data_IF_983073279469
#
_entry.id   IF_983073279469
#
_cell.length_a   1.000
_cell.length_b   1.000
_cell.length_c   1.000
_cell.angle_alpha   90.00
_cell.angle_beta   90.00
_cell.angle_gamma   90.00
#
_symmetry.space_group_name_H-M   'P 1'
#
loop_
_entity.id
_entity.type
_entity.pdbx_description
1 polymer ?
#
# COMPACT_ATOMS: atom_id res chain seq x y z
N UNK A 1 13.27 -1.32 -4.10
CA UNK A 1 12.06 -0.87 -4.24
C UNK A 1 11.93 -0.42 -6.14
N UNK A 2 10.92 -0.91 -6.90
CA UNK A 2 10.70 -0.52 -8.68
C UNK A 2 10.54 0.53 -8.50
N UNK A 3 10.42 1.75 -9.92
CA UNK A 3 9.90 2.78 -10.06
C UNK A 3 8.35 2.87 -9.85
N UNK A 4 7.51 2.32 -9.79
CA UNK A 4 6.45 2.08 -9.76
C UNK A 4 6.00 2.07 -8.81
N UNK A 5 6.47 1.30 -7.42
CA UNK A 5 6.83 1.20 -5.92
C UNK A 5 6.59 2.73 -5.66
N UNK A 6 7.85 3.24 -5.64
CA UNK A 6 8.47 4.56 -5.13
C UNK A 6 7.28 5.54 -5.65
N UNK A 7 6.91 5.83 -7.03
CA UNK A 7 5.50 6.35 -7.61
C UNK A 7 4.33 6.63 -6.40
N UNK A 8 3.93 4.86 -6.04
CA UNK A 8 2.92 4.68 -5.34
C UNK A 8 3.14 4.91 -4.06
N UNK A 9 4.15 4.94 -3.49
CA UNK A 9 4.59 5.27 -2.08
C UNK A 9 4.18 6.60 -1.59
N UNK A 10 4.93 7.84 -2.58
CA UNK A 10 5.18 8.63 -2.49
C UNK A 10 3.93 9.37 -2.42
N UNK A 11 2.71 8.97 -3.73
CA UNK A 11 1.29 9.38 -3.38
C UNK A 11 0.12 8.90 -2.27
N UNK A 12 1.09 8.03 -1.33
CA UNK A 12 0.32 7.72 -0.38
C UNK A 12 0.22 8.30 0.79
N UNK A 13 -0.95 9.06 1.36
CA UNK A 13 -0.53 9.46 2.94
C UNK A 13 0.06 8.54 4.05
N UNK A 14 0.66 9.24 4.78
CA UNK A 14 1.64 8.92 5.72
C UNK A 14 0.70 7.43 6.76
N UNK A 15 -0.64 7.99 6.95
CA UNK A 15 -1.71 6.75 7.53
C UNK A 15 -1.98 5.60 7.17
N UNK A 16 -2.03 5.67 5.47
CA UNK A 16 -1.91 4.30 4.54
C UNK A 16 -0.48 3.87 4.31
N UNK A 17 0.44 4.57 4.67
CA UNK A 17 2.13 3.80 4.40
C UNK A 17 2.16 3.12 5.91
N UNK A 18 1.44 4.07 7.41
CA UNK A 18 1.61 2.94 8.46
C UNK A 18 0.87 1.69 8.32
N UNK A 19 -0.49 1.63 7.94
CA UNK A 19 -1.23 0.26 7.44
C UNK A 19 -0.76 -0.12 6.81
N UNK A 20 0.01 -0.02 5.71
CA UNK A 20 0.76 -0.99 4.50
C UNK A 20 2.29 -1.35 5.31
N UNK A 21 2.65 -1.15 5.98
CA UNK A 21 3.74 -1.38 7.25
C UNK A 21 3.33 -2.55 7.80
N UNK A 22 1.77 -2.50 8.18
CA UNK A 22 1.73 -3.11 9.31
C UNK A 22 1.16 -4.64 9.73
N UNK A 23 1.94 -5.38 10.06
CA UNK A 23 2.23 -6.83 10.50
C UNK A 23 1.51 -7.29 11.37
N UNK A 24 0.93 -6.67 12.27
CA UNK A 24 0.28 -7.10 13.30
C UNK A 24 -1.08 -6.09 13.65
N UNK A 25 -1.80 -6.83 14.35
CA UNK A 25 -3.03 -6.15 15.10
C UNK A 25 -2.53 -5.58 16.82
N UNK A 26 -2.55 -4.59 17.33
CA UNK A 26 -2.47 -4.95 18.96
C UNK A 26 -2.57 -5.89 19.33
N UNK A 27 -3.48 -6.71 19.41
CA UNK A 27 -3.97 -8.41 19.99
C UNK A 27 -2.83 -9.67 19.29
N UNK A 28 -2.07 -9.28 18.28
CA UNK A 28 -0.93 -10.08 17.99
C UNK A 28 -1.67 -10.90 16.97
N UNK A 29 -2.87 -10.40 16.36
CA UNK A 29 -3.41 -11.20 15.13
C UNK A 29 -2.47 -10.76 13.73
N UNK A 30 -2.90 -11.51 12.84
CA UNK A 30 -2.54 -10.70 11.67
C UNK A 30 -3.21 -9.86 10.81
N UNK A 31 -2.32 -8.72 10.47
CA UNK A 31 -3.07 -7.67 9.92
C UNK A 31 -3.31 -7.84 8.40
N UNK A 32 -4.79 -7.82 7.65
CA UNK A 32 -4.76 -7.86 6.59
C UNK A 32 -5.33 -6.13 6.16
N UNK A 33 -4.72 -6.09 4.83
CA UNK A 33 -4.48 -4.81 4.69
C UNK A 33 -5.86 -4.68 3.56
N UNK A 34 -7.08 -4.12 4.14
CA UNK A 34 -8.18 -3.29 2.99
C UNK A 34 -7.67 -2.27 2.52
N UNK A 35 -7.31 -2.05 1.31
CA UNK A 35 -7.58 -0.28 0.76
C UNK A 35 -8.80 0.36 1.05
N UNK A 36 -9.02 1.90 1.30
CA UNK A 36 -10.06 2.24 1.14
C UNK A 36 -10.56 2.37 -0.48
N UNK A 37 -12.04 2.05 -0.68
CA UNK A 37 -12.46 2.24 -1.92
C UNK A 37 -11.82 3.68 -2.88
N UNK A 38 -11.71 4.69 -1.52
CA UNK A 38 -11.81 6.19 -2.25
C UNK A 38 -10.33 6.30 -2.74
N UNK A 39 -9.31 5.65 -1.57
CA UNK A 39 -8.00 5.42 -1.75
C UNK A 39 -7.42 4.92 -3.58
N UNK A 40 -8.73 4.01 -4.11
CA UNK A 40 -8.02 3.13 -4.49
C UNK A 40 -8.32 3.87 -6.13
N UNK A 41 -9.95 4.27 -6.04
CA UNK A 41 -10.38 5.37 -6.99
C UNK A 41 -9.42 6.79 -7.17
N UNK A 42 -8.69 7.07 -6.07
CA UNK A 42 -8.09 8.32 -6.42
C UNK A 42 -6.99 7.98 -7.04
N UNK A 43 -6.00 6.75 -6.65
CA UNK A 43 -5.16 6.14 -7.28
C UNK A 43 -4.83 5.71 -8.93
N UNK A 44 -6.02 5.39 -8.93
CA UNK A 44 -6.63 4.48 -10.58
C UNK A 44 -6.61 6.21 -11.12
N UNK A 45 -7.72 6.63 -10.79
CA UNK A 45 -7.38 7.84 -11.71
C UNK A 45 -6.23 8.91 -11.93
N UNK A 46 -5.39 8.80 -10.94
CA UNK A 46 -4.31 9.60 -10.82
C UNK A 46 -2.82 8.92 -12.12
N UNK A 47 -3.13 7.67 -11.85
CA UNK A 47 -1.83 6.77 -12.70
C UNK A 47 -2.48 6.29 -13.73
N UNK A 48 -3.50 6.53 -14.09
CA UNK A 48 -4.47 6.00 -15.42
C UNK A 48 -4.32 4.66 -15.57
N UNK A 49 -4.60 4.06 -14.18
CA UNK A 49 -4.52 2.03 -14.54
C UNK A 49 -5.96 1.58 -14.03
N UNK A 50 -6.15 0.24 -14.06
CA UNK A 50 -7.39 -0.43 -13.31
C UNK A 50 -7.19 -0.56 -11.86
N UNK A 51 -8.36 -0.33 -11.30
CA UNK A 51 -8.69 -0.22 -10.25
C UNK A 51 -8.19 -1.62 -9.40
N UNK A 52 -7.86 -2.74 -10.37
CA UNK A 52 -7.83 -4.39 -10.46
C UNK A 52 -6.06 -4.10 -9.75
N UNK A 53 -5.64 -3.31 -10.85
CA UNK A 53 -3.93 -3.03 -11.05
C UNK A 53 -3.63 -2.32 -9.75
N UNK A 54 -4.25 -1.47 -9.05
CA UNK A 54 -3.57 -0.39 -8.16
C UNK A 54 -3.87 -1.47 -6.83
N UNK A 55 -4.66 -2.65 -6.47
CA UNK A 55 -5.37 -3.24 -5.40
C UNK A 55 -3.38 -4.14 -5.33
N UNK A 56 -3.07 -4.66 -6.73
CA UNK A 56 -2.29 -5.48 -6.95
C UNK A 56 -0.43 -4.63 -6.53
N UNK A 57 -0.32 -3.25 -6.96
CA UNK A 57 0.61 -2.48 -6.69
C UNK A 57 0.36 -2.01 -5.33
N UNK A 58 -0.68 -2.64 -4.91
CA UNK A 58 -0.56 -1.78 -2.79
C UNK A 58 -0.07 -2.99 -2.71
N UNK A 59 -0.32 -4.05 -3.06
CA UNK A 59 -0.15 -5.63 -2.37
C UNK A 59 1.38 -5.61 -2.50
N UNK A 60 1.57 -5.45 -3.91
CA UNK A 60 2.99 -5.51 -4.49
C UNK A 60 3.75 -4.75 -2.87
N UNK A 61 3.52 -3.35 -2.91
CA UNK A 61 4.35 -2.82 -2.18
C UNK A 61 3.94 -2.74 -0.41
N UNK A 62 2.88 -4.05 0.00
CA UNK A 62 2.83 -3.89 1.24
C UNK A 62 4.03 -4.91 1.08
N UNK A 63 4.67 -6.26 0.45
CA UNK A 63 5.40 -7.08 0.74
C UNK A 63 6.33 -6.90 0.81
N UNK A 64 6.52 -5.71 -0.07
CA UNK A 64 8.04 -4.91 -0.01
C UNK A 64 7.93 -4.09 1.45
N UNK A 65 7.15 -3.91 1.92
CA UNK A 65 6.95 -2.92 3.27
C UNK A 65 7.70 -3.90 4.74
N UNK A 66 6.90 -4.81 4.17
CA UNK A 66 6.91 -6.05 5.35
C UNK A 66 8.38 -6.92 5.32
N UNK A 67 8.99 -6.56 3.90
CA UNK A 67 10.56 -7.65 4.09
C UNK A 67 11.26 -6.94 4.07
N UNK A 68 11.30 -5.31 4.16
CA UNK A 68 12.27 -4.37 4.32
C UNK A 68 11.67 -3.02 5.13
N UNK A 69 11.79 -3.22 6.69
CA UNK A 69 11.26 -2.56 7.45
C UNK A 69 12.15 -0.94 7.47
N UNK A 70 13.09 -0.74 7.03
CA UNK A 70 13.92 0.30 7.06
C UNK A 70 13.28 1.22 6.47
N UNK A 71 12.63 1.20 5.56
CA UNK A 71 11.64 1.92 4.71
C UNK A 71 10.79 2.71 4.60
N UNK A 72 10.25 2.32 6.04
CA UNK A 72 8.99 2.61 6.71
C UNK A 72 9.31 4.17 7.43
#
# INVERSE_FOLDING_TARGET
>A
MNQKQSTLYNLLQGKTRKRLARKKWRLGKTFQYAPNANLVRRLSKQLNISKDDVLDQLNDLREYLLKYPQYY
#
